data_IF_498497160318
#
_entry.id   IF_498497160318
#
_cell.length_a   1.000
_cell.length_b   1.000
_cell.length_c   1.000
_cell.angle_alpha   90.00
_cell.angle_beta   90.00
_cell.angle_gamma   90.00
#
_symmetry.space_group_name_H-M   'P 1'
#
loop_
_entity.id
_entity.type
_entity.pdbx_description
1 polymer ?
#
# COMPACT_ATOMS: atom_id res chain seq x y z
N UNK A 1 0.92 -0.19 12.46
CA UNK A 1 1.02 -1.52 12.56
C UNK A 1 1.94 -1.97 11.57
N UNK A 2 2.71 -2.77 11.94
CA UNK A 2 3.59 -3.63 10.67
C UNK A 2 3.03 -3.87 9.36
N UNK A 3 4.06 -4.04 8.26
CA UNK A 3 2.93 -4.35 6.82
C UNK A 3 2.19 -5.46 6.73
N UNK A 4 2.64 -6.98 7.30
CA UNK A 4 2.27 -7.82 7.44
C UNK A 4 0.67 -7.59 8.01
N UNK A 5 0.35 -7.06 9.71
CA UNK A 5 -0.44 -6.50 10.12
C UNK A 5 -1.38 -6.07 8.84
N UNK A 6 -0.85 -4.74 8.65
CA UNK A 6 -1.81 -4.06 7.99
C UNK A 6 -2.18 -4.92 6.57
N UNK A 7 -1.35 -5.97 5.66
CA UNK A 7 -1.79 -6.18 5.14
C UNK A 7 -2.98 -7.38 5.32
N UNK A 8 -3.21 -8.29 5.72
CA UNK A 8 -4.04 -9.22 6.41
C UNK A 8 -5.30 -8.54 6.12
N UNK A 9 -5.35 -7.33 7.35
CA UNK A 9 -6.71 -6.45 8.38
C UNK A 9 -7.13 -6.11 6.77
N UNK A 10 -6.24 -5.42 5.80
CA UNK A 10 -6.92 -4.88 4.54
C UNK A 10 -7.40 -6.13 3.61
N UNK A 11 -6.77 -7.22 3.43
CA UNK A 11 -7.46 -8.30 2.63
C UNK A 11 -8.83 -8.82 3.21
N UNK A 12 -9.12 -8.80 4.54
CA UNK A 12 -10.41 -9.00 5.10
C UNK A 12 -10.81 -8.25 4.84
N UNK A 13 -10.86 -6.86 4.81
CA UNK A 13 -11.56 -5.54 4.53
C UNK A 13 -11.88 -5.03 3.31
N UNK A 14 -11.13 -6.05 2.50
CA UNK A 14 -11.15 -5.88 0.50
C UNK A 14 -10.88 -3.84 0.41
N UNK A 15 -10.00 -3.43 1.03
CA UNK A 15 -9.43 -2.22 1.34
C UNK A 15 -7.84 -2.13 0.88
N UNK A 16 -7.12 -0.88 0.56
CA UNK A 16 -5.83 -0.61 0.54
C UNK A 16 -4.80 -0.67 1.75
N UNK A 17 -3.91 -0.65 2.35
CA UNK A 17 -3.06 0.11 2.94
C UNK A 17 -2.04 1.14 2.41
N UNK A 18 -1.92 1.95 3.61
CA UNK A 18 -0.44 3.26 3.12
C UNK A 18 0.18 3.21 3.95
N UNK A 19 1.34 4.31 4.10
CA UNK A 19 2.24 4.66 5.14
C UNK A 19 1.75 6.22 6.12
N UNK A 20 1.70 6.19 6.70
CA UNK A 20 1.46 7.41 7.19
C UNK A 20 2.12 8.36 7.35
N UNK A 21 3.89 7.99 6.88
CA UNK A 21 4.68 8.61 6.34
C UNK A 21 4.74 9.55 4.69
N UNK A 22 3.53 8.52 4.18
CA UNK A 22 3.95 8.62 2.70
C UNK A 22 2.19 8.67 2.35
N UNK A 23 1.19 9.84 3.00
CA UNK A 23 -0.37 9.32 2.87
C UNK A 23 -0.29 9.50 1.72
N UNK A 24 -0.12 9.97 0.71
CA UNK A 24 -0.51 9.82 -0.72
C UNK A 24 0.18 8.87 -1.94
N UNK A 25 0.23 7.71 -1.51
CA UNK A 25 0.89 6.78 -1.81
C UNK A 25 0.19 5.58 -1.42
N UNK A 26 -0.91 4.96 -1.58
CA UNK A 26 -1.53 3.56 -1.43
C UNK A 26 -1.27 2.58 -2.41
N UNK A 27 -1.33 1.21 -1.33
CA UNK A 27 -1.05 -0.16 -1.95
C UNK A 27 -2.04 -1.13 -1.67
N UNK A 28 -2.50 -1.72 -2.97
CA UNK A 28 -3.71 -2.71 -2.57
C UNK A 28 -3.46 -3.98 -2.71
N UNK A 29 -3.44 -4.20 -1.26
CA UNK A 29 -2.40 -5.96 -1.11
C UNK A 29 -3.32 -6.91 -2.20
N UNK A 30 -2.65 -7.95 -2.61
CA UNK A 30 -3.16 -9.13 -4.02
C UNK A 30 -2.15 -10.12 -4.14
N UNK A 31 -2.50 -11.39 -4.31
CA UNK A 31 -1.95 -12.50 -4.70
C UNK A 31 -1.80 -12.76 -6.58
N UNK A 32 -2.48 -11.62 -7.43
CA UNK A 32 -2.72 -12.13 -8.40
C UNK A 32 -1.11 -11.88 -9.20
N UNK A 33 -0.78 -12.55 -9.61
CA UNK A 33 0.39 -12.79 -10.43
C UNK A 33 1.11 -11.72 -11.15
N UNK A 34 0.05 -10.97 -12.03
CA UNK A 34 0.17 -9.95 -12.94
C UNK A 34 -0.11 -8.49 -12.17
N UNK A 35 -0.46 -8.36 -11.24
CA UNK A 35 -0.74 -6.61 -10.40
C UNK A 35 0.70 -6.44 -9.49
N UNK A 36 1.45 -5.54 -9.80
CA UNK A 36 2.00 -5.12 -8.53
C UNK A 36 1.31 -4.11 -8.07
N UNK A 37 1.78 -2.96 -6.77
CA UNK A 37 0.75 -2.78 -5.80
C UNK A 37 0.41 -1.35 -6.45
N UNK A 38 -1.33 -1.20 -7.14
CA UNK A 38 -1.30 0.20 -7.70
C UNK A 38 -1.61 1.27 -6.85
N UNK A 39 -0.45 2.05 -7.13
CA UNK A 39 -0.10 3.80 -6.56
C UNK A 39 -1.30 4.67 -6.76
N UNK A 40 -1.67 5.23 -5.66
CA UNK A 40 -2.68 6.39 -5.99
C UNK A 40 -2.30 7.72 -5.76
N UNK A 41 -2.40 8.57 -6.56
CA UNK A 41 -1.96 10.16 -5.63
C UNK A 41 -3.29 10.64 -5.93
N UNK A 42 -3.54 11.57 -4.32
CA UNK A 42 -4.85 12.77 -4.40
C UNK A 42 -4.49 13.47 -5.79
N UNK A 43 -3.38 13.80 -6.45
CA UNK A 43 -4.01 14.45 -7.77
C UNK A 43 -4.10 13.32 -8.83
N UNK A 44 -5.31 13.83 -9.43
CA UNK A 44 -6.04 13.27 -10.53
C UNK A 44 -4.80 13.09 -11.63
N UNK A 45 -3.63 13.90 -11.90
CA UNK A 45 -2.72 14.12 -12.72
C UNK A 45 -1.44 13.17 -12.79
N UNK A 46 -0.90 11.98 -11.68
CA UNK A 46 -0.34 11.35 -11.16
C UNK A 46 -0.41 9.96 -11.72
N UNK A 47 -0.62 9.22 -12.81
CA UNK A 47 -0.66 8.21 -13.30
C UNK A 47 -0.33 6.91 -11.86
N UNK A 48 -1.02 5.72 -12.05
CA UNK A 48 -0.93 4.88 -10.72
C UNK A 48 0.60 4.44 -10.96
N UNK A 49 1.59 4.52 -10.46
CA UNK A 49 2.82 3.88 -10.44
C UNK A 49 2.45 2.17 -10.62
N UNK A 50 2.65 1.37 -11.12
CA UNK A 50 2.56 -0.11 -11.70
C UNK A 50 3.46 -0.86 -10.89
N UNK A 51 4.33 -0.44 -10.36
CA UNK A 51 5.38 -1.51 -9.61
C UNK A 51 5.89 -0.94 -8.40
N UNK A 52 6.02 -1.23 -7.10
CA UNK A 52 6.52 -1.08 -6.20
C UNK A 52 7.37 -2.57 -5.79
N UNK A 53 8.83 -2.00 -5.34
CA UNK A 53 9.60 -2.64 -4.85
C UNK A 53 10.13 -2.18 -3.66
N UNK A 54 9.23 -2.90 -2.56
CA UNK A 54 9.50 -2.15 -1.18
C UNK A 54 10.94 -2.32 -0.49
N UNK A 55 11.26 -1.25 -0.02
CA UNK A 55 12.61 -0.46 0.31
C UNK A 55 12.73 -1.33 2.22
N UNK A 56 14.18 -1.30 2.52
CA UNK A 56 14.49 -2.19 3.67
C UNK A 56 13.04 -0.87 5.08
N UNK A 57 13.63 0.07 4.77
CA UNK A 57 12.69 1.53 5.49
C UNK A 57 10.91 1.20 5.33
N UNK A 58 10.39 0.67 4.40
CA UNK A 58 8.97 -0.07 4.24
C UNK A 58 8.58 -1.10 4.99
N UNK A 59 9.69 -2.24 4.97
CA UNK A 59 9.44 -3.54 4.98
C UNK A 59 9.66 -3.45 7.04
N UNK A 60 10.41 -2.37 7.29
CA UNK A 60 10.85 -2.69 8.71
C UNK A 60 9.99 -1.11 9.86
N UNK A 61 9.06 -0.43 8.46
CA UNK A 61 8.21 0.03 9.34
C UNK A 61 6.74 0.01 10.03
N UNK A 62 6.67 0.81 11.62
CA UNK A 62 5.33 0.40 11.87
C UNK A 62 4.00 1.16 11.71
N UNK A 63 4.43 2.69 10.89
CA UNK A 63 3.46 3.29 10.36
C UNK A 63 2.69 3.02 9.30
N UNK A 64 1.97 1.68 9.19
CA UNK A 64 1.26 1.00 8.17
C UNK A 64 -0.15 1.32 8.95
N UNK A 65 -1.19 1.58 8.06
CA UNK A 65 -2.11 1.87 8.20
C UNK A 65 -3.37 1.21 7.09
N UNK A 66 -4.63 0.91 7.35
CA UNK A 66 -5.74 0.72 5.93
C UNK A 66 -6.40 1.85 5.80
N UNK A 67 -6.71 2.07 4.84
CA UNK A 67 -7.23 2.92 3.93
C UNK A 67 -8.77 3.25 4.94
N UNK A 68 -9.32 4.04 5.36
CA UNK A 68 -10.21 4.05 6.07
C UNK A 68 -11.79 3.88 4.97
#
# INVERSE_FOLDING_TARGET
>A
MNIIEATKKAVDENKAIYRKSLPHIKFVPTNSKNAAFILFSDDNDSPAGRMWNPMAKDILSNDWEVLN
#
